data_IF_440094089647
#
_entry.id   IF_440094089647
#
_cell.length_a   1.000
_cell.length_b   1.000
_cell.length_c   1.000
_cell.angle_alpha   90.00
_cell.angle_beta   90.00
_cell.angle_gamma   90.00
#
_symmetry.space_group_name_H-M   'P 1'
#
loop_
_entity.id
_entity.type
_entity.pdbx_description
1 polymer ?
#
# COMPACT_ATOMS: atom_id res chain seq x y z
N UNK A 1 -15.47 13.89 34.54
CA UNK A 1 -14.66 12.63 33.61
C UNK A 1 -13.54 11.32 34.25
N UNK A 2 -14.43 10.56 34.63
CA UNK A 2 -13.84 9.14 35.51
C UNK A 2 -13.30 8.73 34.56
N UNK A 3 -11.92 8.08 34.45
CA UNK A 3 -11.05 6.94 33.29
C UNK A 3 -11.95 5.98 33.33
N UNK A 4 -12.64 5.32 33.20
CA UNK A 4 -13.87 3.92 33.17
C UNK A 4 -14.85 4.49 32.52
N UNK A 5 -15.20 4.84 31.44
CA UNK A 5 -15.87 4.38 30.25
C UNK A 5 -16.09 3.65 29.34
N UNK A 6 -16.26 2.16 29.28
CA UNK A 6 -16.35 1.50 28.12
C UNK A 6 -16.78 1.89 27.06
N UNK A 7 -17.06 3.17 26.88
CA UNK A 7 -17.63 4.06 25.33
C UNK A 7 -16.23 4.22 24.68
N UNK A 8 -15.48 4.05 25.19
CA UNK A 8 -13.71 4.34 24.45
C UNK A 8 -13.60 3.13 23.75
N UNK A 9 -13.91 1.76 24.43
CA UNK A 9 -13.57 0.70 23.40
C UNK A 9 -14.54 0.27 22.02
N UNK A 10 -15.92 0.89 22.35
CA UNK A 10 -16.31 1.04 21.26
C UNK A 10 -15.90 1.95 19.74
N UNK A 11 -15.04 2.93 19.85
CA UNK A 11 -14.66 4.52 18.96
C UNK A 11 -12.82 3.75 18.66
N UNK A 12 -13.22 2.60 18.27
CA UNK A 12 -11.99 2.29 17.57
C UNK A 12 -11.69 2.38 16.07
N UNK A 13 -13.05 2.74 15.52
CA UNK A 13 -13.35 3.42 14.12
C UNK A 13 -13.34 4.77 13.76
N UNK A 14 -12.70 5.88 15.54
CA UNK A 14 -12.68 6.80 15.07
C UNK A 14 -11.18 7.26 14.59
N UNK A 15 -10.66 6.81 14.88
CA UNK A 15 -8.97 6.43 14.39
C UNK A 15 -9.02 6.77 12.40
N UNK A 16 -9.88 6.29 12.12
CA UNK A 16 -9.93 5.39 10.25
C UNK A 16 -10.60 6.94 9.63
N UNK A 17 -12.00 7.58 10.69
CA UNK A 17 -12.52 9.07 9.67
C UNK A 17 -11.34 10.13 10.36
N UNK A 18 -10.65 10.04 11.29
CA UNK A 18 -9.69 11.22 11.44
C UNK A 18 -8.52 10.80 10.09
N UNK A 19 -7.84 9.92 10.12
CA UNK A 19 -7.16 9.45 8.89
C UNK A 19 -7.73 10.28 7.65
N UNK A 20 -9.18 9.75 7.38
CA UNK A 20 -9.70 9.85 6.09
C UNK A 20 -10.02 11.38 5.61
N UNK A 21 -10.17 11.53 7.02
CA UNK A 21 -10.18 13.55 6.87
C UNK A 21 -8.95 14.00 6.69
N UNK A 22 -7.37 13.63 7.11
CA UNK A 22 -6.31 14.31 7.14
C UNK A 22 -5.65 13.45 5.71
N UNK A 23 -6.20 12.59 4.84
CA UNK A 23 -6.42 11.90 3.44
C UNK A 23 -6.76 12.66 2.91
N UNK A 24 -8.13 13.03 2.56
CA UNK A 24 -9.19 14.49 2.23
C UNK A 24 -8.36 15.42 2.19
N UNK A 25 -8.15 15.99 3.42
CA UNK A 25 -7.57 17.51 3.43
C UNK A 25 -6.12 17.28 2.35
N UNK A 26 -5.33 16.39 2.20
CA UNK A 26 -4.32 16.30 1.74
C UNK A 26 -4.63 16.04 0.33
N UNK A 27 -5.86 15.94 -0.26
CA UNK A 27 -5.64 15.56 -2.03
C UNK A 27 -6.85 17.03 -2.20
N UNK A 28 -6.96 18.02 -1.28
CA UNK A 28 -7.14 19.27 -2.01
C UNK A 28 -6.04 20.11 -2.63
N UNK A 29 -4.66 20.12 -1.75
CA UNK A 29 -3.76 20.68 -2.41
C UNK A 29 -3.36 20.44 -4.13
N UNK A 30 -3.53 18.78 -3.87
CA UNK A 30 -3.29 18.05 -5.23
C UNK A 30 -4.39 18.00 -6.49
N UNK A 31 -5.53 18.47 -6.22
CA UNK A 31 -6.45 18.71 -7.34
C UNK A 31 -6.17 20.31 -7.76
N UNK A 32 -5.14 21.42 -7.08
CA UNK A 32 -4.61 22.44 -7.00
C UNK A 32 -3.60 22.40 -8.15
N UNK A 33 -3.00 21.10 -8.13
CA UNK A 33 -1.84 21.43 -8.82
C UNK A 33 -2.37 21.18 -10.72
N UNK A 34 -1.72 22.34 -11.47
CA UNK A 34 -2.39 22.40 -12.43
C UNK A 34 -1.70 21.67 -13.90
N UNK A 35 -2.87 21.02 -14.42
CA UNK A 35 -2.33 19.87 -15.10
C UNK A 35 -1.18 19.80 -16.41
N UNK A 36 -0.97 21.47 -16.23
CA UNK A 36 0.68 21.89 -17.39
C UNK A 36 1.37 21.55 -17.20
N UNK A 37 1.52 20.25 -16.45
CA UNK A 37 3.24 19.47 -16.30
C UNK A 37 3.28 17.93 -17.42
N UNK A 38 1.94 17.86 -17.31
CA UNK A 38 1.71 16.95 -18.25
C UNK A 38 1.85 17.05 -19.63
N UNK A 39 2.34 17.71 -20.21
CA UNK A 39 2.49 18.33 -21.48
C UNK A 39 4.30 18.19 -21.91
N UNK A 40 4.68 18.07 -20.94
CA UNK A 40 6.19 17.46 -21.40
C UNK A 40 7.01 16.31 -21.07
N UNK A 41 5.95 15.53 -20.33
CA UNK A 41 6.58 13.76 -19.93
C UNK A 41 6.03 13.61 -21.59
N UNK A 42 4.97 13.68 -21.80
CA UNK A 42 4.47 12.68 -23.40
C UNK A 42 5.78 13.24 -24.58
N UNK A 43 6.29 14.17 -24.49
CA UNK A 43 7.58 14.74 -25.56
C UNK A 43 8.89 13.87 -24.92
N UNK A 44 8.71 13.38 -23.58
CA UNK A 44 9.99 12.80 -23.42
C UNK A 44 9.84 11.24 -23.95
N UNK A 45 8.94 10.98 -24.15
CA UNK A 45 8.52 9.78 -24.60
C UNK A 45 9.09 9.26 -26.00
N UNK A 46 8.75 10.15 -26.52
CA UNK A 46 8.58 9.88 -28.29
C UNK A 46 10.00 10.35 -28.56
N UNK A 47 10.98 11.22 -27.36
CA UNK A 47 12.87 11.25 -28.01
C UNK A 47 13.36 9.98 -27.28
N UNK A 48 12.97 8.95 -27.21
CA UNK A 48 14.04 7.68 -26.39
C UNK A 48 13.41 7.09 -28.22
N UNK A 49 12.44 7.05 -29.04
CA UNK A 49 12.01 6.35 -29.73
C UNK A 49 12.79 6.72 -31.22
N UNK A 50 12.80 7.93 -31.66
CA UNK A 50 13.82 8.98 -32.59
C UNK A 50 15.53 9.00 -32.65
N UNK A 51 16.13 7.92 -31.41
CA UNK A 51 17.36 8.21 -31.50
C UNK A 51 17.64 7.08 -32.23
N UNK A 52 17.41 6.13 -32.56
CA UNK A 52 17.98 5.04 -33.70
C UNK A 52 18.45 5.49 -34.88
N UNK A 53 17.72 6.69 -35.71
CA UNK A 53 17.28 7.01 -36.80
C UNK A 53 18.22 8.22 -37.71
N UNK A 54 18.95 7.72 -38.35
CA UNK A 54 20.35 8.71 -38.98
C UNK A 54 19.83 9.58 -40.13
N UNK A 55 20.77 10.94 -39.76
CA UNK A 55 20.83 12.14 -40.41
C UNK A 55 19.90 13.00 -41.30
N UNK A 56 20.30 14.03 -40.84
CA UNK A 56 20.32 15.66 -42.15
C UNK A 56 19.75 17.14 -41.91
N UNK A 57 20.26 17.90 -42.52
CA UNK A 57 20.59 18.70 -42.97
C UNK A 57 18.59 19.94 -42.35
N UNK A 58 18.70 20.94 -42.05
CA UNK A 58 18.20 22.40 -42.77
C UNK A 58 17.45 23.07 -41.52
N UNK A 59 17.85 24.62 -41.71
CA UNK A 59 17.24 25.70 -40.92
C UNK A 59 15.97 26.32 -40.73
N UNK A 60 15.42 27.01 -39.88
CA UNK A 60 15.00 28.33 -40.07
C UNK A 60 13.30 27.73 -40.08
N UNK A 61 12.29 27.64 -39.12
CA UNK A 61 11.25 28.40 -39.56
C UNK A 61 10.31 28.18 -38.30
N UNK A 62 8.95 28.90 -37.92
CA UNK A 62 7.65 28.30 -37.38
C UNK A 62 8.01 28.52 -35.79
N UNK A 63 8.97 29.62 -35.50
CA UNK A 63 8.25 30.77 -34.36
C UNK A 63 6.68 30.93 -34.84
N UNK A 64 5.66 30.30 -34.79
CA UNK A 64 4.48 30.76 -35.10
C UNK A 64 3.26 29.26 -34.21
N UNK A 65 3.29 29.33 -33.02
CA UNK A 65 2.14 28.75 -31.78
C UNK A 65 1.92 28.77 -31.02
N UNK A 66 2.53 30.71 -30.60
CA UNK A 66 2.17 31.68 -29.81
C UNK A 66 0.58 32.21 -29.99
N UNK A 67 -0.08 31.33 -29.94
CA UNK A 67 -1.15 32.04 -30.09
C UNK A 67 -2.74 30.98 -29.75
N UNK A 68 -3.06 31.21 -28.45
CA UNK A 68 -4.19 31.15 -28.11
C UNK A 68 -4.77 30.07 -27.83
N UNK A 69 -4.78 29.46 -26.58
CA UNK A 69 -5.80 28.57 -26.00
C UNK A 69 -6.25 29.39 -24.95
N UNK A 70 -7.30 29.62 -24.94
CA UNK A 70 -8.00 30.06 -23.53
C UNK A 70 -8.17 29.68 -22.96
N UNK A 71 -7.99 29.73 -21.58
CA UNK A 71 -8.10 28.90 -20.76
C UNK A 71 -9.74 29.20 -20.37
N UNK A 72 -10.95 28.03 -20.60
CA UNK A 72 -11.96 28.04 -19.89
C UNK A 72 -12.04 28.40 -18.84
N UNK A 73 -12.78 29.18 -17.96
CA UNK A 73 -13.40 29.27 -17.02
C UNK A 73 -14.09 28.60 -16.14
N UNK A 74 -13.06 26.77 -15.83
CA UNK A 74 -14.39 25.60 -15.39
C UNK A 74 -14.74 25.73 -14.55
N UNK A 75 -15.86 25.79 -14.08
CA UNK A 75 -16.52 25.30 -12.90
C UNK A 75 -16.08 24.35 -12.35
N UNK A 76 -15.97 23.79 -11.01
CA UNK A 76 -15.33 23.79 -10.05
C UNK A 76 -15.94 22.05 -10.20
N UNK A 77 -16.78 21.92 -10.30
CA UNK A 77 -18.01 20.69 -10.70
C UNK A 77 -17.64 20.09 -11.80
N UNK A 78 -16.67 20.78 -13.33
CA UNK A 78 -16.56 20.66 -14.56
C UNK A 78 -15.41 19.49 -14.20
N UNK A 79 -14.59 20.17 -13.73
CA UNK A 79 -13.12 19.98 -12.96
C UNK A 79 -12.71 18.74 -12.41
N UNK A 80 -14.32 18.65 -11.20
CA UNK A 80 -13.77 17.41 -10.72
C UNK A 80 -14.38 16.49 -11.25
N UNK A 81 -15.51 16.38 -12.14
CA UNK A 81 -15.91 15.70 -13.02
C UNK A 81 -14.77 14.95 -14.23
N UNK A 82 -14.04 15.93 -14.89
CA UNK A 82 -12.79 15.65 -15.70
C UNK A 82 -11.84 14.93 -15.24
N UNK A 83 -11.47 15.00 -13.96
CA UNK A 83 -10.79 14.54 -13.49
C UNK A 83 -10.85 13.17 -12.46
N UNK A 84 -12.26 12.67 -12.74
CA UNK A 84 -12.82 11.41 -11.69
C UNK A 84 -13.04 10.46 -13.38
N UNK A 85 -13.39 10.97 -13.81
CA UNK A 85 -13.28 10.92 -15.53
C UNK A 85 -11.67 9.83 -15.88
N UNK A 86 -11.02 10.91 -15.98
CA UNK A 86 -9.60 10.62 -16.39
C UNK A 86 -8.90 9.71 -15.36
N UNK A 87 -8.90 9.92 -13.82
CA UNK A 87 -8.98 8.79 -12.97
C UNK A 87 -9.25 7.69 -12.97
N UNK A 88 -11.06 7.28 -13.45
CA UNK A 88 -11.29 6.05 -13.82
C UNK A 88 -10.50 5.76 -15.29
N UNK A 89 -10.41 5.97 -15.61
CA UNK A 89 -9.53 5.46 -17.10
C UNK A 89 -7.94 5.21 -16.71
N UNK A 90 -7.38 6.28 -16.38
CA UNK A 90 -5.92 5.73 -15.76
C UNK A 90 -6.09 4.57 -14.88
N UNK A 91 -6.67 4.28 -13.87
CA UNK A 91 -6.64 3.43 -13.31
C UNK A 91 -7.03 1.92 -13.98
N UNK A 92 -8.71 2.22 -14.24
CA UNK A 92 -8.86 0.67 -14.93
C UNK A 92 -7.77 0.13 -16.57
N UNK A 93 -6.51 1.22 -16.96
CA UNK A 93 -5.45 0.96 -17.58
C UNK A 93 -4.53 0.67 -16.68
N UNK A 94 -3.96 0.77 -15.69
CA UNK A 94 -3.43 0.65 -14.30
C UNK A 94 -4.14 -0.94 -13.85
N UNK A 95 -4.90 -1.45 -13.50
CA UNK A 95 -5.72 -2.66 -13.31
C UNK A 95 -5.83 -3.64 -14.59
N UNK A 96 -5.59 -3.46 -15.42
CA UNK A 96 -5.45 -4.26 -17.16
C UNK A 96 -3.61 -4.44 -17.49
N UNK A 97 -3.03 -4.00 -16.11
CA UNK A 97 -1.52 -4.60 -16.54
C UNK A 97 -1.26 -5.61 -15.09
N UNK A 98 -0.96 -6.65 -16.00
CA UNK A 98 -1.12 -7.96 -14.92
C UNK A 98 0.13 -8.28 -14.10
N UNK A 99 0.78 -6.87 -14.35
CA UNK A 99 1.80 -7.54 -12.99
C UNK A 99 1.38 -6.45 -11.88
N UNK A 100 0.38 -4.90 -11.83
CA UNK A 100 -0.06 -4.62 -10.89
C UNK A 100 -1.21 -5.01 -10.48
N UNK A 101 -2.35 -5.86 -11.25
CA UNK A 101 -3.08 -6.02 -10.95
C UNK A 101 -2.80 -7.84 -9.79
N UNK A 102 -0.99 -8.29 -10.02
CA UNK A 102 -0.96 -9.38 -9.38
C UNK A 102 -0.24 -9.01 -8.04
N UNK A 103 0.07 -8.07 -8.49
CA UNK A 103 0.70 -6.97 -7.10
C UNK A 103 -0.65 -6.30 -5.74
N UNK A 104 -1.79 -5.81 -6.55
CA UNK A 104 -2.70 -6.04 -5.49
C UNK A 104 -3.45 -6.90 -5.19
N UNK A 105 -3.84 -7.76 -5.40
CA UNK A 105 -4.19 -8.87 -4.96
C UNK A 105 -3.32 -9.86 -3.89
N UNK A 106 -1.58 -9.75 -4.71
CA UNK A 106 -1.25 -10.46 -3.19
C UNK A 106 -1.05 -9.27 -2.27
N UNK A 107 -1.16 -8.18 -2.16
CA UNK A 107 -1.60 -7.08 -1.25
C UNK A 107 -2.68 -6.99 -0.19
N UNK A 108 -3.55 -7.68 -0.91
CA UNK A 108 -5.06 -7.83 -0.44
C UNK A 108 -4.96 -9.33 0.34
N UNK A 109 -4.59 -10.15 -0.02
CA UNK A 109 -4.22 -11.49 0.36
C UNK A 109 -3.50 -11.22 1.68
N UNK A 110 -2.66 -10.43 1.70
CA UNK A 110 -1.39 -10.37 2.66
C UNK A 110 -2.34 -9.19 3.74
N UNK A 111 -2.78 -8.45 3.60
CA UNK A 111 -3.65 -7.70 4.62
C UNK A 111 -4.79 -8.56 4.98
N UNK A 112 -5.10 -9.38 4.76
CA UNK A 112 -6.37 -10.15 5.54
C UNK A 112 -5.70 -10.95 6.45
N UNK A 113 -4.33 -11.35 6.15
CA UNK A 113 -3.88 -12.72 6.71
C UNK A 113 -3.23 -11.40 8.05
N UNK A 114 -2.39 -10.18 7.77
CA UNK A 114 -2.05 -9.57 8.69
C UNK A 114 -3.30 -8.90 9.86
N UNK A 115 -4.50 -8.64 9.15
CA UNK A 115 -5.68 -8.65 9.86
C UNK A 115 -5.49 -9.91 11.55
N UNK A 116 -6.10 -10.84 10.84
CA UNK A 116 -5.93 -12.50 11.60
C UNK A 116 -4.92 -12.49 12.40
N UNK A 117 -3.90 -12.18 12.01
CA UNK A 117 -2.74 -12.27 12.98
C UNK A 117 -2.69 -11.28 14.04
N UNK A 118 -3.00 -10.25 13.62
CA UNK A 118 -2.66 -8.71 14.51
C UNK A 118 -4.09 -9.03 15.61
N UNK A 119 -5.79 -9.86 15.34
CA UNK A 119 -7.21 -9.67 16.29
C UNK A 119 -6.30 -11.15 16.96
N UNK A 120 -5.93 -12.22 16.33
CA UNK A 120 -6.05 -13.59 17.11
C UNK A 120 -4.67 -13.65 18.08
N UNK A 121 -3.68 -12.98 17.71
CA UNK A 121 -2.09 -13.00 18.20
C UNK A 121 -2.41 -12.94 19.72
N UNK A 122 -2.50 -11.36 19.94
CA UNK A 122 -2.55 -11.08 21.87
C UNK A 122 -3.60 -12.28 22.16
N UNK A 123 -4.99 -12.85 21.71
CA UNK A 123 -5.66 -13.68 22.49
C UNK A 123 -5.03 -15.46 22.61
N UNK A 124 -4.20 -15.35 21.48
CA UNK A 124 -3.68 -16.62 21.80
C UNK A 124 -2.29 -16.44 23.03
N UNK A 125 -2.02 -15.14 23.03
CA UNK A 125 -0.58 -15.44 24.18
C UNK A 125 -1.02 -15.32 25.19
N UNK A 126 -2.54 -14.61 25.54
CA UNK A 126 -3.17 -14.43 26.49
C UNK A 126 -3.38 -15.81 27.26
N UNK A 127 -4.33 -16.86 26.24
CA UNK A 127 -5.15 -18.24 26.81
C UNK A 127 -4.05 -19.32 26.53
N UNK A 128 -2.80 -19.12 26.24
CA UNK A 128 -1.82 -20.22 26.10
C UNK A 128 -0.92 -19.60 27.30
N UNK A 129 -0.65 -18.74 27.21
CA UNK A 129 0.93 -18.49 28.08
C UNK A 129 0.09 -17.92 29.78
N UNK A 130 -1.08 -17.60 29.52
CA UNK A 130 -2.00 -17.29 30.94
C UNK A 130 -1.63 -15.36 31.16
N UNK A 131 -1.18 -15.39 30.38
CA UNK A 131 -0.75 -13.43 30.33
C UNK A 131 -2.07 -12.54 30.27
N UNK A 132 -1.84 -11.17 31.34
CA UNK A 132 -1.87 -10.36 31.35
C UNK A 132 -2.57 -9.65 29.66
N UNK A 133 -4.03 -9.37 29.14
CA UNK A 133 -4.21 -9.01 28.27
C UNK A 133 -3.14 -7.46 27.24
N UNK A 134 -2.95 -6.74 28.34
CA UNK A 134 -1.83 -5.69 28.33
C UNK A 134 -0.24 -6.55 27.89
N UNK A 135 -0.04 -6.96 28.42
CA UNK A 135 1.24 -8.05 28.31
C UNK A 135 1.05 -8.56 26.55
N UNK A 136 0.23 -9.45 26.93
CA UNK A 136 -0.25 -9.84 25.23
C UNK A 136 0.16 -8.94 24.43
N UNK A 137 -0.76 -7.91 24.34
CA UNK A 137 -0.86 -7.08 23.28
C UNK A 137 0.90 -6.20 23.36
N UNK A 138 1.64 -5.93 24.32
CA UNK A 138 2.78 -5.79 24.04
C UNK A 138 3.77 -6.36 23.41
N UNK A 139 3.55 -7.71 23.66
CA UNK A 139 4.47 -8.71 23.00
C UNK A 139 3.73 -8.74 21.86
N UNK A 140 2.57 -8.93 21.23
CA UNK A 140 2.40 -8.75 19.70
C UNK A 140 2.62 -7.55 18.95
N UNK A 141 2.80 -6.56 19.45
CA UNK A 141 2.80 -5.21 19.26
C UNK A 141 4.33 -5.10 18.92
N UNK A 142 5.35 -5.72 20.15
CA UNK A 142 6.92 -5.69 19.77
C UNK A 142 7.16 -6.94 18.67
N UNK A 143 6.59 -7.92 17.89
CA UNK A 143 7.04 -9.06 17.65
C UNK A 143 6.14 -8.16 16.40
N UNK A 144 5.39 -7.47 15.89
CA UNK A 144 4.37 -6.98 14.57
C UNK A 144 5.34 -5.70 13.93
N UNK A 145 6.14 -4.80 15.15
CA UNK A 145 6.62 -3.66 14.44
C UNK A 145 7.80 -4.16 14.35
N UNK A 146 9.03 -4.91 14.91
CA UNK A 146 9.82 -5.21 14.97
C UNK A 146 10.39 -5.92 13.85
N UNK A 147 9.38 -6.75 13.15
CA UNK A 147 9.64 -7.59 12.19
C UNK A 147 9.49 -6.43 10.81
N UNK A 148 8.32 -5.71 10.95
CA UNK A 148 8.06 -4.96 9.71
C UNK A 148 9.69 -3.94 9.78
N UNK A 149 9.82 -3.51 10.46
CA UNK A 149 11.18 -2.45 10.98
C UNK A 149 12.04 -2.93 9.75
N UNK A 150 12.74 -4.81 10.55
CA UNK A 150 13.62 -5.24 10.54
C UNK A 150 13.51 -5.84 8.94
N UNK A 151 12.09 -6.24 8.28
CA UNK A 151 11.95 -6.51 6.71
C UNK A 151 12.36 -5.48 6.06
N UNK A 152 11.53 -4.37 6.18
CA UNK A 152 11.92 -2.90 5.39
C UNK A 152 13.08 -2.86 5.10
N UNK A 153 14.09 -2.30 6.72
CA UNK A 153 15.29 -2.35 6.18
C UNK A 153 16.34 -3.00 5.77
N UNK A 154 16.56 -4.60 6.07
CA UNK A 154 16.42 -5.21 5.22
C UNK A 154 16.21 -5.21 3.52
N UNK A 155 15.04 -4.81 3.28
CA UNK A 155 15.14 -4.96 1.83
C UNK A 155 15.40 -4.05 1.07
N UNK A 156 15.45 -2.96 2.01
CA UNK A 156 16.34 -1.92 1.55
C UNK A 156 17.46 -1.76 1.42
N UNK A 157 18.37 -2.07 2.04
CA UNK A 157 19.69 -2.67 2.23
C UNK A 157 20.26 -3.47 1.05
N UNK A 158 19.18 -4.70 0.73
CA UNK A 158 19.51 -5.84 -0.47
C UNK A 158 19.26 -4.81 -1.94
N UNK A 159 18.60 -3.58 -1.67
CA UNK A 159 18.16 -3.11 -3.51
C UNK A 159 19.15 -2.38 -3.55
N UNK A 160 19.92 -1.40 -2.26
CA UNK A 160 21.05 -0.68 -2.79
C UNK A 160 22.10 -1.14 -2.91
N UNK A 161 22.74 -2.20 -2.32
CA UNK A 161 23.60 -3.38 -2.13
C UNK A 161 23.98 -4.14 -3.29
N UNK A 162 22.87 -4.46 -4.08
CA UNK A 162 23.27 -5.63 -5.29
C UNK A 162 22.20 -4.77 -6.52
N UNK A 163 21.82 -3.70 -6.28
CA UNK A 163 20.94 -2.83 -7.34
C UNK A 163 20.69 -3.76 -8.30
N UNK A 164 19.63 -4.64 -8.00
CA UNK A 164 19.13 -5.59 -9.16
C UNK A 164 17.91 -4.35 -10.24
N UNK A 165 18.44 -5.28 -11.21
CA UNK A 165 17.67 -4.76 -12.49
C UNK A 165 16.02 -5.31 -12.12
N UNK A 166 15.32 -4.36 -12.90
CA UNK A 166 13.91 -4.12 -12.62
C UNK A 166 13.26 -5.88 -12.96
N UNK A 167 13.81 -6.22 -13.74
CA UNK A 167 13.54 -7.79 -14.05
C UNK A 167 13.77 -9.06 -12.78
N UNK A 168 14.86 -8.74 -12.31
CA UNK A 168 15.53 -9.25 -11.42
C UNK A 168 14.59 -8.99 -10.10
N UNK A 169 14.45 -7.64 -10.00
CA UNK A 169 13.60 -7.21 -8.52
C UNK A 169 12.01 -7.70 -8.16
N UNK A 170 11.41 -7.79 -9.89
CA UNK A 170 10.06 -8.56 -9.57
C UNK A 170 10.20 -9.60 -9.24
N UNK A 171 11.36 -9.95 -10.12
CA UNK A 171 11.46 -11.86 -9.99
C UNK A 171 11.12 -12.22 -8.31
N UNK A 172 12.21 -11.82 -7.81
CA UNK A 172 12.57 -11.52 -6.30
C UNK A 172 11.34 -11.17 -5.40
N UNK A 173 10.73 -10.28 -6.27
CA UNK A 173 9.31 -10.26 -4.82
C UNK A 173 8.19 -11.25 -5.28
N UNK A 174 8.04 -12.35 -6.63
CA UNK A 174 7.56 -13.30 -6.96
C UNK A 174 7.68 -14.02 -6.24
N UNK A 175 8.91 -14.77 -5.83
CA UNK A 175 9.61 -15.96 -5.02
C UNK A 175 9.31 -15.14 -3.46
N UNK A 176 9.36 -14.08 -2.56
CA UNK A 176 9.06 -13.75 -1.54
C UNK A 176 7.68 -14.06 -1.30
N UNK A 177 6.67 -13.66 -2.17
CA UNK A 177 5.46 -13.76 -1.79
C UNK A 177 4.74 -15.56 -2.03
N UNK A 178 5.61 -15.85 -3.06
CA UNK A 178 5.00 -17.64 -3.27
C UNK A 178 5.78 -18.57 -2.01
N UNK A 179 7.18 -18.02 -1.77
CA UNK A 179 7.62 -18.51 0.40
C UNK A 179 6.73 -18.21 1.13
N UNK A 180 6.54 -17.29 1.21
CA UNK A 180 5.41 -16.76 2.08
C UNK A 180 4.12 -17.50 2.43
N UNK A 181 3.71 -18.18 0.84
CA UNK A 181 2.27 -19.00 0.62
C UNK A 181 2.92 -20.14 1.24
N UNK A 182 4.10 -20.59 0.63
CA UNK A 182 4.48 -21.99 0.80
C UNK A 182 4.63 -22.33 2.60
N UNK A 183 5.06 -21.15 2.94
CA UNK A 183 5.31 -21.55 4.86
C UNK A 183 4.25 -21.72 5.62
N UNK A 184 2.90 -21.15 4.93
CA UNK A 184 1.79 -21.04 5.61
C UNK A 184 1.01 -22.18 5.11
N UNK A 185 1.09 -22.69 4.07
CA UNK A 185 0.61 -24.06 3.62
C UNK A 185 1.46 -25.47 4.25
N UNK A 186 2.60 -25.19 4.25
CA UNK A 186 3.56 -26.10 5.34
C UNK A 186 2.79 -25.87 6.93
N UNK A 187 2.44 -24.51 7.34
CA UNK A 187 2.36 -24.88 8.49
C UNK A 187 0.80 -25.15 8.80
N UNK A 188 0.18 -25.31 8.04
CA UNK A 188 -1.27 -25.77 7.58
C UNK A 188 -1.03 -27.76 8.06
N UNK A 189 -0.13 -28.22 7.44
CA UNK A 189 0.08 -29.71 7.15
C UNK A 189 0.51 -30.50 8.39
N UNK A 190 1.42 -29.77 9.39
CA UNK A 190 1.16 -30.78 10.69
C UNK A 190 0.15 -30.26 11.79
N UNK A 191 -1.27 -31.57 11.28
CA UNK A 191 -2.52 -31.66 12.01
C UNK A 191 -1.40 -32.23 13.61
N UNK A 192 -0.87 -31.86 14.19
CA UNK A 192 -0.57 -32.10 15.59
C UNK A 192 -1.28 -31.46 17.10
N UNK A 193 -2.07 -32.36 17.60
CA UNK A 193 -2.09 -32.49 19.19
C UNK A 193 -2.62 -31.63 19.38
N UNK A 194 -4.40 -31.20 19.85
CA UNK A 194 -4.60 -30.36 20.62
C UNK A 194 -3.71 -30.12 22.33
N UNK A 195 -3.55 -28.95 22.71
CA UNK A 195 -2.76 -28.66 23.60
C UNK A 195 -4.12 -28.64 24.40
N UNK A 196 -3.82 -29.31 25.43
CA UNK A 196 -4.95 -29.77 26.84
C UNK A 196 -4.71 -28.07 26.81
N UNK A 197 -6.16 -27.92 26.84
CA UNK A 197 -6.55 -26.22 27.33
C UNK A 197 -6.89 -26.67 28.94
N UNK A 198 -5.76 -25.83 29.73
CA UNK A 198 -5.42 -25.45 31.27
C UNK A 198 -7.13 -24.20 30.76
N UNK A 199 -7.86 -25.29 31.73
CA UNK A 199 -9.29 -24.80 31.78
C UNK A 199 -9.11 -23.36 32.94
N UNK A 200 -9.19 -22.40 33.36
CA UNK A 200 -9.05 -21.21 34.09
C UNK A 200 -9.82 -21.96 35.59
N UNK A 201 -9.35 -22.72 36.36
CA UNK A 201 -9.16 -23.05 37.60
C UNK A 201 -10.86 -22.31 37.97
N UNK A 202 -11.62 -23.26 37.89
CA UNK A 202 -13.53 -22.41 38.82
C UNK A 202 -12.65 -21.62 39.72
N UNK A 203 -13.51 -20.11 39.90
CA UNK A 203 -14.07 -19.15 40.66
C UNK A 203 -13.94 -19.89 41.83
N UNK A 204 -12.76 -19.81 43.14
CA UNK A 204 -12.76 -20.26 44.28
C UNK A 204 -13.11 -18.76 45.15
N UNK A 205 -13.82 -18.52 45.50
CA UNK A 205 -14.61 -17.41 46.55
C UNK A 205 -13.41 -16.14 46.68
#
# INVERSE_FOLDING_TARGET
MTLSSDEWVGAWWLGFIICGFLYLAGAVPLLFFPKSLQKQQQHGTHQIEMQNGYSHDHDDHLIASLNGEQVPKTTFGRQLKEATEEFARMAAELLRNPVYASMVIGWMFGSYLTGGYSTYLPKYIETQFGRSASAADMYAGIVSIGSVAFSTALGGYLLTKFNPSPRKALLLLIVSWSTIVVTYLIGLLPGCGHPAFKQPNTFAQ
#
